data_IF_603753622474
#
_entry.id   IF_603753622474
#
_cell.length_a   1.000
_cell.length_b   1.000
_cell.length_c   1.000
_cell.angle_alpha   90.00
_cell.angle_beta   90.00
_cell.angle_gamma   90.00
#
_symmetry.space_group_name_H-M   'P 1'
#
loop_
_entity.id
_entity.type
_entity.pdbx_description
1 polymer ?
#
# COMPACT_ATOMS: atom_id res chain seq x y z
N UNK A 1 3.89 -15.07 0.45
CA UNK A 1 5.30 -14.63 -0.29
C UNK A 1 5.84 -16.26 -0.55
N UNK A 2 6.03 -16.48 -1.60
CA UNK A 2 7.06 -18.13 -1.47
C UNK A 2 8.69 -17.40 -1.36
N UNK A 3 9.26 -18.34 -0.73
CA UNK A 3 10.93 -17.80 -0.31
C UNK A 3 11.74 -17.87 -1.58
N UNK A 4 12.10 -16.43 -1.88
CA UNK A 4 12.83 -16.80 -3.16
C UNK A 4 12.04 -15.68 -4.24
N UNK A 5 10.93 -15.06 -3.91
CA UNK A 5 10.50 -13.99 -5.21
C UNK A 5 10.62 -12.94 -4.17
N UNK A 6 11.24 -12.32 -5.52
CA UNK A 6 12.23 -10.62 -5.81
C UNK A 6 10.39 -9.67 -5.55
N UNK A 7 10.98 -8.95 -4.40
CA UNK A 7 9.88 -7.77 -4.48
C UNK A 7 10.34 -6.37 -4.85
N UNK A 8 10.51 -6.02 -6.26
CA UNK A 8 10.98 -5.05 -6.57
C UNK A 8 10.01 -3.41 -5.99
N UNK A 9 10.94 -2.54 -4.80
CA UNK A 9 10.48 -1.42 -4.23
C UNK A 9 10.72 -0.53 -5.07
N UNK A 10 9.75 -0.14 -5.71
CA UNK A 10 9.92 1.28 -6.70
C UNK A 10 10.53 2.42 -5.68
N UNK A 11 11.68 3.10 -6.40
CA UNK A 11 12.64 3.66 -5.65
C UNK A 11 11.70 5.25 -5.50
N UNK A 12 10.31 5.88 -6.29
CA UNK A 12 9.88 6.42 -6.28
C UNK A 12 8.64 5.95 -6.50
N UNK A 13 7.81 7.39 -5.62
CA UNK A 13 6.44 6.52 -5.95
C UNK A 13 5.56 6.91 -7.16
N UNK A 14 5.48 5.98 -8.05
CA UNK A 14 5.37 5.59 -9.44
C UNK A 14 4.19 4.35 -9.49
N UNK A 15 3.62 4.36 -11.22
CA UNK A 15 2.60 3.30 -11.17
C UNK A 15 3.96 2.71 -12.21
N UNK A 16 4.09 0.91 -12.37
CA UNK A 16 4.54 0.44 -13.21
C UNK A 16 3.57 0.48 -15.10
N UNK A 17 4.34 0.38 -15.93
CA UNK A 17 3.58 0.92 -17.22
C UNK A 17 4.68 -0.06 -18.62
N UNK A 18 3.90 -0.87 -18.77
CA UNK A 18 4.82 -1.70 -19.78
C UNK A 18 3.95 -1.08 -21.48
N UNK A 19 4.85 -0.52 -22.17
CA UNK A 19 5.41 0.20 -23.31
C UNK A 19 4.57 -0.33 -24.57
N UNK A 20 3.83 -0.48 -24.87
CA UNK A 20 2.72 -0.95 -26.39
C UNK A 20 3.33 -0.23 -27.66
N UNK A 21 3.58 -0.71 -28.60
CA UNK A 21 3.64 -0.45 -30.02
C UNK A 21 3.15 1.19 -30.39
N UNK A 22 2.32 1.43 -29.67
CA UNK A 22 1.64 2.92 -30.35
C UNK A 22 2.12 3.64 -29.49
N UNK A 23 2.86 3.52 -27.92
CA UNK A 23 3.09 4.37 -27.04
C UNK A 23 4.35 5.68 -27.62
N UNK A 24 4.00 6.22 -27.43
CA UNK A 24 5.08 7.74 -27.70
C UNK A 24 5.65 8.46 -26.51
N UNK A 25 6.66 8.86 -26.21
CA UNK A 25 6.56 9.82 -25.08
C UNK A 25 5.92 10.90 -24.77
N UNK A 26 5.30 11.56 -25.53
CA UNK A 26 4.23 12.44 -25.93
C UNK A 26 2.88 12.31 -25.01
N UNK A 27 2.63 10.83 -25.69
CA UNK A 27 1.36 10.31 -25.50
C UNK A 27 1.78 9.94 -23.81
N UNK A 28 2.28 9.12 -23.27
CA UNK A 28 2.44 9.05 -21.93
C UNK A 28 2.66 10.09 -21.14
N UNK A 29 2.97 11.19 -21.19
CA UNK A 29 3.65 12.31 -20.75
C UNK A 29 1.88 12.88 -20.75
N UNK A 30 1.37 13.38 -21.94
CA UNK A 30 0.35 13.93 -21.68
C UNK A 30 -1.53 12.98 -21.07
N UNK A 31 -0.82 11.58 -21.28
CA UNK A 31 -1.69 10.93 -20.13
C UNK A 31 -2.17 10.87 -19.00
N UNK A 32 -0.45 11.22 -18.33
CA UNK A 32 -0.18 10.87 -16.88
C UNK A 32 -0.03 12.29 -16.34
N UNK A 33 -0.28 13.22 -16.95
CA UNK A 33 0.27 14.59 -16.91
C UNK A 33 1.80 15.02 -16.11
N UNK A 34 3.15 13.92 -16.44
CA UNK A 34 4.35 14.23 -16.13
C UNK A 34 5.40 14.96 -16.73
N UNK A 35 5.90 15.65 -16.82
CA UNK A 35 7.08 15.87 -16.79
C UNK A 35 8.32 14.82 -17.52
N UNK A 36 9.13 15.02 -18.66
CA UNK A 36 9.54 14.38 -19.54
C UNK A 36 11.04 14.00 -18.12
N UNK A 37 11.69 15.40 -17.90
CA UNK A 37 12.82 14.66 -16.78
C UNK A 37 12.68 13.87 -15.17
N UNK A 38 10.98 14.22 -14.68
CA UNK A 38 10.58 13.45 -14.37
C UNK A 38 10.94 11.27 -14.44
N UNK A 39 10.54 11.59 -15.62
CA UNK A 39 10.29 10.21 -16.18
C UNK A 39 11.52 9.30 -16.57
N UNK A 40 12.21 10.64 -17.28
CA UNK A 40 13.59 9.94 -17.36
C UNK A 40 14.76 9.73 -16.22
N UNK A 41 14.26 10.37 -15.12
CA UNK A 41 14.76 10.21 -13.97
C UNK A 41 14.33 8.93 -13.33
N UNK A 42 13.20 8.64 -13.37
CA UNK A 42 12.39 7.93 -12.38
C UNK A 42 12.75 6.37 -13.00
N UNK A 43 12.98 6.14 -14.65
CA UNK A 43 13.67 5.19 -15.00
C UNK A 43 14.95 4.79 -15.26
N UNK A 44 15.93 5.83 -14.63
CA UNK A 44 17.31 5.92 -15.67
C UNK A 44 18.01 5.93 -16.57
N UNK A 45 17.00 6.12 -17.80
CA UNK A 45 17.07 6.58 -18.94
C UNK A 45 17.75 7.99 -19.60
N UNK A 46 18.88 8.14 -20.37
CA UNK A 46 18.74 9.24 -20.88
C UNK A 46 17.63 9.53 -22.13
N UNK A 47 16.72 8.90 -22.67
CA UNK A 47 16.03 8.86 -23.87
C UNK A 47 15.34 8.30 -23.90
N UNK A 48 13.82 8.35 -24.34
CA UNK A 48 12.75 7.15 -24.85
C UNK A 48 13.08 6.26 -25.75
N UNK A 49 13.43 6.81 -26.64
CA UNK A 49 14.61 5.89 -27.93
C UNK A 49 15.23 4.51 -27.05
N UNK A 50 15.62 5.08 -25.99
CA UNK A 50 16.37 3.69 -25.58
C UNK A 50 15.15 2.46 -24.91
N UNK A 51 14.16 2.51 -25.03
CA UNK A 51 13.07 1.86 -24.51
C UNK A 51 12.74 0.66 -26.06
N UNK A 52 12.54 -0.61 -25.40
CA UNK A 52 11.90 -1.22 -26.82
C UNK A 52 10.40 -1.36 -26.09
N UNK A 53 9.94 -1.49 -27.07
CA UNK A 53 8.44 -2.14 -27.29
C UNK A 53 8.05 -3.10 -26.12
N UNK A 54 7.17 -3.22 -25.59
CA UNK A 54 7.02 -4.39 -24.60
C UNK A 54 8.00 -4.06 -22.95
N UNK A 55 9.21 -3.29 -22.90
CA UNK A 55 9.49 -2.69 -21.71
C UNK A 55 8.56 -2.05 -20.69
N UNK A 56 8.81 -2.03 -19.19
CA UNK A 56 8.32 -1.86 -17.94
C UNK A 56 8.55 -0.70 -18.01
N UNK A 57 8.34 0.02 -17.68
CA UNK A 57 8.46 1.71 -16.95
C UNK A 57 7.70 2.03 -16.19
N UNK A 58 8.28 2.62 -15.26
CA UNK A 58 7.72 4.03 -13.95
C UNK A 58 7.45 5.06 -14.48
N UNK A 59 6.17 5.01 -14.54
CA UNK A 59 5.72 6.48 -14.24
C UNK A 59 5.83 7.13 -12.95
N UNK A 60 6.23 8.01 -12.95
CA UNK A 60 6.40 9.06 -11.79
C UNK A 60 4.93 9.64 -11.22
N UNK A 61 4.43 9.67 -10.24
CA UNK A 61 3.20 10.19 -9.72
C UNK A 61 3.72 11.67 -8.72
N UNK A 62 4.69 12.33 -8.94
CA UNK A 62 4.81 13.05 -8.37
C UNK A 62 4.64 14.83 -8.28
N UNK A 63 3.09 14.63 -9.72
CA UNK A 63 2.59 15.81 -9.59
C UNK A 63 1.06 15.45 -10.33
N UNK A 64 0.35 14.49 -9.81
CA UNK A 64 -0.65 13.54 -9.80
C UNK A 64 -1.81 14.65 -8.98
N UNK A 65 -1.78 15.30 -9.04
CA UNK A 65 -3.53 15.81 -7.98
C UNK A 65 -4.27 14.50 -8.52
N UNK A 66 -4.21 13.59 -7.73
CA UNK A 66 -5.34 12.50 -7.72
C UNK A 66 -6.69 13.37 -7.77
N UNK A 67 -7.65 13.06 -8.47
CA UNK A 67 -8.94 13.88 -7.47
C UNK A 67 -9.32 13.33 -6.31
N UNK A 68 -8.88 14.45 -5.39
CA UNK A 68 -9.35 13.90 -4.12
C UNK A 68 -9.98 13.51 -3.97
N UNK A 69 -10.11 11.62 -4.00
CA UNK A 69 -11.00 10.86 -3.15
C UNK A 69 -11.19 11.53 -1.67
N UNK A 70 -12.60 11.93 -1.91
CA UNK A 70 -12.88 12.36 -0.30
C UNK A 70 -12.78 10.94 0.50
N UNK A 71 -11.95 11.95 1.33
CA UNK A 71 -10.83 11.10 2.51
C UNK A 71 -12.07 10.46 3.11
N UNK A 72 -12.14 9.69 3.29
CA UNK A 72 -14.03 9.25 3.76
C UNK A 72 -13.40 9.56 5.51
N UNK A 73 -14.12 10.40 5.74
CA UNK A 73 -14.12 11.34 6.97
C UNK A 73 -14.07 9.98 8.33
N UNK A 74 -12.74 9.81 9.04
CA UNK A 74 -12.00 8.86 10.21
C UNK A 74 -13.38 8.51 10.59
N UNK A 75 -13.98 7.26 10.56
CA UNK A 75 -15.00 6.73 11.14
C UNK A 75 -14.41 6.04 12.41
N UNK A 76 -14.43 6.98 13.20
CA UNK A 76 -13.54 6.78 14.89
C UNK A 76 -14.54 5.85 15.53
N UNK A 77 -14.23 4.73 14.97
CA UNK A 77 -15.03 3.82 15.92
C UNK A 77 -13.98 3.64 17.86
N UNK A 78 -14.87 4.49 18.31
CA UNK A 78 -14.00 4.97 19.69
C UNK A 78 -14.75 3.96 20.10
N UNK A 79 -13.84 2.84 21.17
CA UNK A 79 -13.93 2.38 22.48
C UNK A 79 -13.26 2.20 23.43
N UNK A 80 -13.93 2.87 24.59
CA UNK A 80 -13.25 3.45 25.37
C UNK A 80 -12.43 2.27 26.52
N UNK A 81 -11.92 1.30 25.72
CA UNK A 81 -11.01 0.40 26.44
C UNK A 81 -9.91 -0.20 25.45
N UNK A 82 -9.93 0.68 24.34
CA UNK A 82 -8.94 0.64 23.35
C UNK A 82 -8.79 -0.67 22.69
N UNK A 83 -10.04 -1.82 22.57
CA UNK A 83 -10.37 -2.61 21.96
C UNK A 83 -10.98 -2.39 20.51
N UNK A 84 -10.90 -2.38 19.41
CA UNK A 84 -11.91 -2.00 18.40
C UNK A 84 -12.74 -3.34 18.46
N UNK A 85 -14.11 -3.51 18.38
CA UNK A 85 -14.85 -4.44 17.61
C UNK A 85 -14.53 -5.05 16.30
N UNK A 86 -14.21 -6.60 16.59
CA UNK A 86 -13.83 -7.27 15.25
C UNK A 86 -14.99 -6.88 14.58
N UNK A 87 -14.46 -6.75 13.02
CA UNK A 87 -15.66 -6.98 11.88
C UNK A 87 -14.68 -7.91 10.73
N UNK A 88 -15.28 -8.29 10.02
CA UNK A 88 -15.28 -9.18 8.96
C UNK A 88 -16.21 -8.65 7.93
N UNK A 89 -15.16 -9.30 6.49
CA UNK A 89 -15.75 -8.94 5.61
C UNK A 89 -15.52 -10.19 4.55
N UNK A 90 -16.41 -10.37 3.50
CA UNK A 90 -15.79 -11.22 2.48
C UNK A 90 -14.98 -10.35 1.16
N UNK A 91 -14.45 -10.27 0.81
CA UNK A 91 -13.66 -9.28 -0.56
C UNK A 91 -14.28 -10.00 -1.70
N UNK A 92 -14.94 -9.03 -2.39
CA UNK A 92 -15.90 -9.42 -3.74
C UNK A 92 -14.54 -10.53 -4.74
N UNK A 93 -15.05 -11.70 -5.89
CA UNK A 93 -14.67 -12.21 -6.07
C UNK A 93 -14.18 -11.64 -7.66
N UNK A 94 -14.10 -10.57 -7.66
CA UNK A 94 -13.81 -9.77 -9.09
C UNK A 94 -13.27 -8.43 -8.76
N UNK A 95 -12.48 -8.88 -7.11
CA UNK A 95 -11.42 -7.97 -6.68
C UNK A 95 -10.02 -7.60 -8.10
N UNK A 96 -9.65 -6.50 -8.07
CA UNK A 96 -8.61 -6.25 -9.24
C UNK A 96 -7.62 -7.36 -9.59
N UNK A 97 -7.40 -7.88 -11.03
CA UNK A 97 -6.58 -8.90 -11.46
C UNK A 97 -5.37 -7.89 -12.16
N UNK A 98 -4.37 -7.61 -11.44
CA UNK A 98 -3.19 -6.61 -12.35
C UNK A 98 -1.79 -6.62 -11.45
N UNK A 99 -0.86 -6.32 -11.84
CA UNK A 99 0.17 -6.03 -11.32
C UNK A 99 -0.57 -5.19 -10.17
N UNK A 100 -0.04 -5.98 -8.95
CA UNK A 100 0.13 -4.60 -7.33
C UNK A 100 1.51 -3.98 -7.44
N UNK A 101 1.18 -2.79 -7.03
CA UNK A 101 2.52 -2.00 -6.84
C UNK A 101 2.19 -1.70 -4.98
N UNK A 102 3.52 -2.68 -3.75
CA UNK A 102 3.44 -1.52 -2.72
C UNK A 102 4.37 -0.72 -2.98
N UNK A 103 3.70 0.32 -1.85
CA UNK A 103 4.59 1.10 -1.06
C UNK A 103 4.75 0.68 0.34
N UNK A 104 5.93 1.13 1.09
CA UNK A 104 6.19 1.57 2.16
C UNK A 104 4.98 2.00 3.44
N UNK A 105 4.55 0.92 4.36
CA UNK A 105 3.22 1.15 5.22
C UNK A 105 3.38 2.90 5.96
N UNK A 106 4.51 3.07 6.21
CA UNK A 106 4.52 4.66 7.31
C UNK A 106 5.56 5.15 6.93
N UNK A 107 5.84 6.41 8.08
CA UNK A 107 7.04 7.13 7.35
C UNK A 107 7.93 6.37 8.17
N UNK A 108 8.10 5.51 8.96
CA UNK A 108 8.79 4.59 9.90
C UNK A 108 9.53 4.18 9.34
N UNK A 109 11.48 3.93 9.26
CA UNK A 109 12.15 3.21 8.48
C UNK A 109 12.87 2.54 9.49
N UNK A 110 12.60 2.17 10.48
CA UNK A 110 13.41 1.46 11.70
C UNK A 110 12.67 0.24 11.88
N UNK A 111 13.58 -1.22 11.58
CA UNK A 111 12.56 -2.56 11.98
C UNK A 111 13.44 -2.69 12.90
N UNK A 112 12.51 -3.05 13.62
CA UNK A 112 12.85 -3.58 15.22
C UNK A 112 12.73 -4.55 15.46
N UNK A 113 12.16 -5.73 13.87
CA UNK A 113 12.07 -7.26 14.17
C UNK A 113 12.13 -7.38 12.86
N UNK A 114 12.67 -8.32 12.48
CA UNK A 114 12.96 -8.78 11.40
C UNK A 114 11.94 -10.09 10.56
N UNK A 115 11.98 -10.61 9.57
CA UNK A 115 11.26 -12.04 9.60
C UNK A 115 12.23 -13.38 9.74
N UNK A 116 11.53 -14.14 10.58
CA UNK A 116 12.33 -15.15 10.73
C UNK A 116 11.07 -16.65 10.66
N UNK A 117 11.70 -17.04 10.75
CA UNK A 117 10.51 -18.82 10.79
C UNK A 117 9.35 -18.71 12.03
N UNK A 118 9.97 -17.69 13.31
CA UNK A 118 9.06 -17.33 14.38
C UNK A 118 8.50 -16.58 14.60
N UNK A 119 8.82 -15.70 13.80
CA UNK A 119 8.26 -14.10 13.74
C UNK A 119 7.72 -14.12 11.94
N UNK A 120 6.88 -14.31 11.33
CA UNK A 120 6.07 -14.56 10.15
C UNK A 120 6.01 -12.53 9.99
N UNK A 121 6.37 -11.79 10.15
CA UNK A 121 5.88 -10.00 9.41
C UNK A 121 7.69 -9.51 9.87
N UNK A 122 7.49 -8.11 9.84
CA UNK A 122 7.87 -7.01 10.20
C UNK A 122 7.79 -5.66 11.46
N UNK A 123 8.44 -6.41 12.24
CA UNK A 123 7.86 -4.85 13.29
C UNK A 123 8.97 -3.90 12.94
N UNK A 124 8.03 -2.98 12.42
CA UNK A 124 8.09 -1.39 12.12
C UNK A 124 7.87 -0.62 13.62
N UNK A 125 8.44 0.06 14.19
CA UNK A 125 8.27 1.03 15.20
C UNK A 125 9.20 1.99 15.77
N UNK A 126 8.79 2.79 16.08
CA UNK A 126 9.30 4.18 16.74
C UNK A 126 8.69 4.66 17.71
N UNK A 127 9.22 5.38 18.65
CA UNK A 127 8.42 6.27 20.22
C UNK A 127 7.39 6.92 19.76
N UNK A 128 7.05 6.84 18.33
CA UNK A 128 5.93 8.03 18.26
C UNK A 128 4.88 7.34 17.66
N UNK A 129 3.76 7.60 17.89
CA UNK A 129 2.25 7.04 17.28
C UNK A 129 2.27 7.22 15.61
N UNK A 130 3.08 6.83 15.09
CA UNK A 130 2.88 7.51 13.76
C UNK A 130 1.83 6.35 12.78
N UNK A 131 1.85 6.89 11.74
CA UNK A 131 0.29 6.88 10.86
C UNK A 131 0.65 5.72 10.23
N UNK A 132 -0.28 4.50 10.01
CA UNK A 132 0.02 3.88 8.59
C UNK A 132 -0.88 3.81 8.07
N UNK A 133 -0.74 3.42 6.87
CA UNK A 133 -1.13 3.45 5.55
C UNK A 133 -1.25 2.39 4.70
N UNK A 134 -2.30 2.70 3.77
CA UNK A 134 -2.55 0.97 3.10
C UNK A 134 -1.45 0.82 2.17
N UNK A 135 -0.18 -0.03 1.79
CA UNK A 135 0.44 -0.17 1.09
C UNK A 135 -0.35 -0.16 0.04
N UNK A 136 -1.10 -0.94 -0.23
CA UNK A 136 -1.70 -0.74 -2.35
C UNK A 136 -2.94 -0.79 -1.66
N UNK A 137 -3.91 -0.66 -2.55
CA UNK A 137 -5.39 -0.36 -3.00
C UNK A 137 -5.53 -1.92 -2.75
N UNK A 138 -6.89 -1.97 -2.03
CA UNK A 138 -7.73 -2.64 -1.86
C UNK A 138 -9.13 -3.14 -0.75
N UNK A 139 -9.30 -4.37 -0.51
CA UNK A 139 -10.73 -3.99 0.66
C UNK A 139 -10.03 -5.05 1.93
N UNK A 140 -10.94 -3.77 2.77
CA UNK A 140 -10.57 -4.50 4.36
C UNK A 140 -11.53 -5.83 4.21
N UNK A 141 -10.62 -6.54 4.55
CA UNK A 141 -11.70 -7.76 5.31
C UNK A 141 -11.87 -8.42 6.77
N UNK A 142 -10.81 -7.41 7.30
CA UNK A 142 -10.31 -7.69 8.90
C UNK A 142 -10.55 -6.30 9.20
N UNK A 143 -11.22 -6.25 10.20
CA UNK A 143 -10.72 -4.69 11.39
C UNK A 143 -11.44 -4.98 12.57
N UNK A 144 -10.39 -4.69 13.28
CA UNK A 144 -10.60 -4.65 14.91
C UNK A 144 -9.91 -5.46 15.61
N UNK A 145 -10.21 -5.90 16.83
CA UNK A 145 -9.04 -6.30 18.16
C UNK A 145 -9.36 -7.93 17.57
N UNK A 146 -7.90 -8.32 17.57
CA UNK A 146 -7.73 -10.09 18.22
C UNK A 146 -7.23 -10.24 18.96
N UNK A 147 -7.88 -11.17 19.54
CA UNK A 147 -6.92 -11.72 20.77
C UNK A 147 -5.98 -13.04 21.00
N UNK A 148 -5.66 -13.17 19.34
CA UNK A 148 -4.11 -14.25 18.95
C UNK A 148 -3.27 -13.57 19.16
N UNK A 149 -2.77 -12.21 19.85
CA UNK A 149 -1.28 -11.72 19.99
C UNK A 149 -1.73 -10.04 19.40
N UNK A 150 -2.43 -10.25 17.88
CA UNK A 150 -2.12 -8.96 17.00
C UNK A 150 -2.77 -7.82 17.55
N UNK A 151 -3.82 -7.59 18.53
CA UNK A 151 -4.29 -6.62 19.04
C UNK A 151 -5.20 -5.73 18.14
N UNK A 152 -5.51 -4.51 18.04
CA UNK A 152 -6.09 -4.20 16.82
C UNK A 152 -5.05 -4.15 15.80
N UNK A 153 -6.07 -4.77 14.87
CA UNK A 153 -5.11 -5.78 13.52
C UNK A 153 -6.34 -5.20 12.37
N UNK A 154 -5.85 -5.28 11.46
CA UNK A 154 -6.54 -5.26 9.78
C UNK A 154 -5.76 -6.11 8.58
N UNK A 155 -6.75 -6.74 8.13
CA UNK A 155 -6.25 -7.43 6.97
C UNK A 155 -6.78 -6.62 5.27
N UNK A 156 -5.82 -6.48 4.74
CA UNK A 156 -6.67 -5.47 3.25
C UNK A 156 -6.29 -7.12 2.45
N UNK A 157 -7.31 -7.11 1.52
CA UNK A 157 -6.66 -8.02 -0.08
C UNK A 157 -6.92 -7.29 -0.60
N UNK A 158 -5.78 -7.17 -1.50
CA UNK A 158 -5.48 -6.64 -3.02
C UNK A 158 -5.38 -7.48 -4.00
N UNK A 159 -6.04 -8.80 -4.03
CA UNK A 159 -6.53 -9.43 -5.40
C UNK A 159 -5.13 -10.43 -5.51
N UNK A 160 -5.45 -11.00 -6.10
CA UNK A 160 -4.59 -12.15 -6.67
C UNK A 160 -3.71 -12.73 -5.85
N UNK A 161 -4.88 -13.00 -4.99
CA UNK A 161 -4.02 -13.92 -3.38
C UNK A 161 -3.00 -13.20 -2.50
N UNK A 162 -2.91 -11.96 -2.74
CA UNK A 162 -2.03 -11.04 -2.19
C UNK A 162 -2.79 -9.99 -0.55
N UNK A 163 -2.40 -10.36 0.58
CA UNK A 163 -2.89 -9.71 1.54
C UNK A 163 -1.64 -9.08 1.99
N UNK A 164 -2.02 -7.80 2.99
CA UNK A 164 -1.17 -6.96 4.34
C UNK A 164 -1.74 -7.03 5.15
N UNK A 165 -1.23 -7.37 6.40
CA UNK A 165 -1.85 -7.62 7.71
C UNK A 165 -1.09 -6.49 8.63
N UNK A 166 -1.63 -5.66 9.29
CA UNK A 166 -0.99 -4.80 10.07
C UNK A 166 -2.05 -4.95 11.25
N UNK A 167 -0.72 -4.76 12.50
CA UNK A 167 -1.18 -5.39 13.66
C UNK A 167 -0.98 -4.35 14.91
N UNK A 168 -0.98 -4.76 16.08
CA UNK A 168 -0.81 -3.57 17.37
C UNK A 168 -1.11 -2.39 17.39
N UNK A 169 -2.31 -1.79 16.32
CA UNK A 169 -2.70 -0.80 16.00
C UNK A 169 -3.19 0.26 17.57
N UNK A 170 -3.08 1.49 17.87
CA UNK A 170 -3.63 2.43 18.58
C UNK A 170 -5.19 2.19 18.37
N UNK A 171 -5.31 2.86 17.17
CA UNK A 171 -6.46 3.27 16.47
C UNK A 171 -6.63 2.25 15.15
N UNK A 172 -7.99 2.56 14.54
CA UNK A 172 -7.97 1.79 13.22
C UNK A 172 -9.13 3.10 12.47
N UNK A 173 -8.91 3.32 11.65
CA UNK A 173 -9.80 4.43 10.67
C UNK A 173 -10.12 3.76 9.31
N UNK A 174 -10.26 2.68 9.62
CA UNK A 174 -11.12 1.87 8.25
C UNK A 174 -11.50 0.29 9.30
N UNK A 175 -12.82 0.34 8.12
CA UNK A 175 -13.59 -0.65 9.19
C UNK A 175 -13.92 -2.29 8.09
N UNK A 176 -13.92 -3.10 8.53
CA UNK A 176 -14.20 -4.45 7.18
C UNK A 176 -15.32 -4.23 6.06
N UNK A 177 -15.21 -4.43 5.29
CA UNK A 177 -16.34 -3.65 3.82
C UNK A 177 -15.71 -2.75 3.11
N UNK A 178 -14.46 -1.53 3.77
CA UNK A 178 -14.28 -0.42 2.98
C UNK A 178 -13.33 -0.40 2.01
N UNK A 179 -13.39 -0.50 0.67
CA UNK A 179 -12.23 0.40 0.05
C UNK A 179 -11.47 0.90 0.33
N UNK A 180 -10.15 0.56 0.32
CA UNK A 180 -8.90 1.29 1.04
C UNK A 180 -7.93 1.77 -0.53
N UNK A 181 -7.84 2.91 -0.67
CA UNK A 181 -6.61 3.68 -1.64
C UNK A 181 -5.03 3.55 -1.23
N UNK A 182 -4.07 3.04 -2.23
CA UNK A 182 -2.67 2.84 -1.94
C UNK A 182 -1.66 4.30 -1.21
N UNK A 183 -1.68 4.20 0.01
CA UNK A 183 -1.06 5.18 0.87
C UNK A 183 -2.63 6.27 1.30
N UNK A 184 -3.59 5.43 1.41
CA UNK A 184 -4.66 6.01 2.18
C UNK A 184 -4.41 5.95 3.77
N UNK A 185 -4.29 6.84 4.92
CA UNK A 185 -4.42 6.38 6.40
C UNK A 185 -5.64 5.27 6.54
N UNK A 186 -4.90 3.95 7.49
CA UNK A 186 -5.67 3.68 7.60
C UNK A 186 -5.93 3.10 9.38
N UNK A 187 -4.77 3.52 9.63
CA UNK A 187 -4.86 3.71 11.42
C UNK A 187 -3.33 4.26 11.76
N UNK A 188 -2.93 4.07 13.33
CA UNK A 188 -1.97 4.52 14.23
C UNK A 188 -1.05 3.67 14.91
N UNK A 189 0.22 3.54 14.72
CA UNK A 189 0.65 2.62 15.26
C UNK A 189 0.58 2.93 17.07
N UNK A 190 0.48 1.54 17.82
CA UNK A 190 0.60 1.42 18.55
C UNK A 190 1.13 0.12 19.53
N UNK A 191 0.63 -0.45 20.39
CA UNK A 191 0.90 -1.52 21.10
C UNK A 191 -0.11 -2.37 21.83
N UNK A 192 -1.00 -2.91 21.13
CA UNK A 192 -2.29 -3.36 21.48
C UNK A 192 -1.84 -4.72 21.49
N UNK A 193 -2.92 -5.68 21.89
CA UNK A 193 -2.53 -7.17 21.90
C UNK A 193 -1.14 -7.52 22.62
N UNK A 194 -0.40 -8.38 22.29
CA UNK A 194 0.95 -8.88 23.43
C UNK A 194 2.25 -9.07 22.45
#
# INVERSE_FOLDING_TARGET
>A
LKIGQELSILPTTGITYTLKEADTMESILAKYKIIEDDFLDANNIESFEDLAVGSTVIIPLANVTLPAVPKPAPKFVNTTTGKVALKQATAPANLVSGPISFIWPTPVRTITQGFSSRHTGLDISDSKKEPIYAAADGFVEVSGYQSNGYGNTMVISHGSGFKTRYGHASELFVSAGDYVKKGQLIAKQGRTGR
#
